data_IF_575245568497
#
_entry.id   IF_575245568497
#
_cell.length_a   1.000
_cell.length_b   1.000
_cell.length_c   1.000
_cell.angle_alpha   90.00
_cell.angle_beta   90.00
_cell.angle_gamma   90.00
#
_symmetry.space_group_name_H-M   'P 1'
#
loop_
_entity.id
_entity.type
_entity.pdbx_description
1 polymer ?
#
# COMPACT_ATOMS: atom_id res chain seq x y z
N UNK A 1 9.78 -29.62 6.99
CA UNK A 1 9.52 -28.95 5.59
C UNK A 1 10.89 -29.15 4.88
N UNK A 2 11.09 -29.46 3.98
CA UNK A 2 12.56 -29.69 2.94
C UNK A 2 12.52 -29.22 1.86
N UNK A 3 13.33 -28.23 1.19
CA UNK A 3 13.32 -27.44 0.17
C UNK A 3 14.13 -28.80 -0.78
N UNK A 4 13.27 -30.22 -1.63
CA UNK A 4 13.85 -31.20 -2.34
C UNK A 4 14.62 -30.65 -3.50
N UNK A 5 13.89 -29.32 -3.93
CA UNK A 5 14.96 -28.88 -5.56
C UNK A 5 14.65 -27.36 -5.28
N UNK A 6 15.82 -26.85 -4.56
CA UNK A 6 15.96 -25.30 -4.31
C UNK A 6 15.44 -24.43 -6.06
N UNK A 7 16.08 -25.24 -6.27
CA UNK A 7 16.46 -24.32 -8.21
C UNK A 7 15.36 -24.58 -8.51
N UNK A 8 14.21 -25.46 -8.45
CA UNK A 8 12.59 -25.76 -8.96
C UNK A 8 11.72 -24.90 -8.02
N UNK A 9 12.21 -24.04 -6.93
CA UNK A 9 11.32 -23.34 -5.91
C UNK A 9 11.33 -21.73 -5.98
N UNK A 10 9.96 -21.61 -5.53
CA UNK A 10 9.80 -19.80 -5.20
C UNK A 10 10.02 -19.93 -4.13
N UNK A 11 10.18 -18.97 -3.23
CA UNK A 11 9.78 -18.72 -1.64
C UNK A 11 9.00 -17.47 -2.26
N UNK A 12 7.83 -16.98 -1.78
CA UNK A 12 7.27 -16.10 -1.27
C UNK A 12 7.13 -15.43 -0.44
N UNK A 13 7.32 -14.23 -0.07
CA UNK A 13 7.20 -13.77 1.54
C UNK A 13 7.40 -12.47 1.67
N UNK A 14 5.93 -12.40 2.98
CA UNK A 14 5.28 -11.30 3.05
C UNK A 14 5.57 -10.86 4.88
N UNK A 15 4.75 -9.81 5.40
CA UNK A 15 5.10 -9.28 6.41
C UNK A 15 5.27 -9.84 7.91
N UNK A 16 4.79 -11.15 7.82
CA UNK A 16 4.70 -12.31 8.88
C UNK A 16 5.83 -13.02 8.90
N UNK A 17 6.72 -13.02 7.81
CA UNK A 17 8.06 -13.47 7.89
C UNK A 17 8.97 -12.68 8.76
N UNK A 18 9.09 -11.13 8.27
CA UNK A 18 9.74 -10.58 9.34
C UNK A 18 9.14 -10.44 10.80
N UNK A 19 8.13 -10.47 11.28
CA UNK A 19 7.09 -10.38 12.48
C UNK A 19 7.47 -12.35 13.68
N UNK A 20 7.91 -13.25 12.77
CA UNK A 20 8.49 -14.31 13.19
C UNK A 20 9.96 -14.18 13.15
N UNK A 21 10.68 -13.13 13.27
CA UNK A 21 12.06 -12.59 13.47
C UNK A 21 12.03 -11.72 14.80
N UNK A 22 10.75 -11.80 15.22
CA UNK A 22 10.98 -10.82 16.08
C UNK A 22 11.10 -8.99 15.48
N UNK A 23 11.12 -8.54 14.18
CA UNK A 23 10.94 -7.45 13.62
C UNK A 23 9.58 -6.73 14.04
N UNK A 24 9.83 -5.73 14.62
CA UNK A 24 8.42 -4.60 15.14
C UNK A 24 8.39 -3.59 13.64
N UNK A 25 7.37 -5.05 12.83
CA UNK A 25 7.48 -4.47 11.07
C UNK A 25 5.61 -4.15 10.92
N UNK A 26 5.41 -4.41 12.14
CA UNK A 26 3.44 -4.66 11.88
C UNK A 26 2.92 -2.44 11.60
N UNK A 27 2.11 -2.43 10.87
CA UNK A 27 1.86 -1.26 10.90
C UNK A 27 1.46 -0.63 12.12
N UNK A 28 0.60 -1.42 12.60
CA UNK A 28 0.63 -1.12 14.59
C UNK A 28 1.81 -0.44 14.79
N UNK A 29 2.95 -1.12 15.02
CA UNK A 29 3.97 -0.42 15.05
C UNK A 29 4.77 0.95 14.40
N UNK A 30 4.43 0.70 13.01
CA UNK A 30 4.73 2.12 12.75
C UNK A 30 3.32 2.79 13.48
N UNK A 31 2.47 2.97 13.09
CA UNK A 31 1.49 4.00 13.86
C UNK A 31 2.45 4.54 15.30
N UNK A 32 3.09 3.84 16.21
CA UNK A 32 3.52 4.02 17.30
C UNK A 32 4.60 4.95 17.27
N UNK A 33 5.25 5.31 15.94
CA UNK A 33 6.22 5.78 15.62
C UNK A 33 5.68 7.81 14.85
N UNK A 34 4.38 7.49 14.87
CA UNK A 34 3.78 8.86 14.51
C UNK A 34 3.31 9.24 15.59
N UNK A 35 3.68 10.20 15.74
CA UNK A 35 3.32 11.28 16.95
C UNK A 35 1.59 11.45 17.41
N UNK A 36 1.23 11.31 18.64
CA UNK A 36 -0.25 11.02 18.93
C UNK A 36 -0.72 12.59 18.26
N UNK A 37 -0.40 13.61 18.41
CA UNK A 37 -0.30 15.15 17.59
C UNK A 37 -0.25 15.25 16.50
N UNK A 38 0.22 14.20 15.32
CA UNK A 38 0.49 14.52 14.20
C UNK A 38 -0.82 15.02 13.02
N UNK A 39 -0.48 15.93 12.23
CA UNK A 39 -1.28 16.25 11.61
C UNK A 39 -1.80 14.72 10.29
N UNK A 40 -0.48 13.95 9.83
CA UNK A 40 -0.56 12.93 9.54
C UNK A 40 -1.67 11.36 9.96
N UNK A 41 -1.66 11.74 11.17
CA UNK A 41 -2.20 10.18 12.09
C UNK A 41 -3.31 11.25 11.81
N UNK A 42 -3.95 12.56 12.58
CA UNK A 42 -5.53 13.02 12.23
C UNK A 42 -5.85 12.80 11.72
N UNK A 43 -5.54 13.32 9.84
CA UNK A 43 -6.13 13.21 8.92
C UNK A 43 -6.32 11.81 8.42
N UNK A 44 -5.45 10.55 8.48
CA UNK A 44 -5.52 9.13 8.21
C UNK A 44 -6.54 9.02 9.87
N UNK A 45 -6.77 9.15 10.59
CA UNK A 45 -7.80 8.17 11.56
C UNK A 45 -9.18 9.23 11.35
N UNK A 46 -8.91 10.17 10.87
CA UNK A 46 -10.62 11.40 10.32
C UNK A 46 -11.40 10.95 9.25
N UNK A 47 -10.41 11.06 7.83
CA UNK A 47 -10.56 10.47 6.90
C UNK A 47 -10.49 9.61 6.08
N UNK A 48 -10.15 8.31 6.14
CA UNK A 48 -10.18 6.96 5.75
C UNK A 48 -11.42 6.63 6.55
N UNK A 49 -12.10 6.10 5.75
CA UNK A 49 -13.52 5.27 6.27
C UNK A 49 -13.05 3.58 6.97
N UNK A 50 -12.57 3.44 7.55
CA UNK A 50 -12.52 2.47 8.33
C UNK A 50 -12.30 1.99 9.96
N UNK A 51 -12.70 0.88 10.18
CA UNK A 51 -12.43 0.75 11.55
C UNK A 51 -11.49 0.10 11.71
N UNK A 52 -10.03 -0.59 10.65
CA UNK A 52 -8.77 -1.32 11.10
C UNK A 52 -8.22 -0.38 10.34
N UNK A 53 -8.07 0.64 10.01
CA UNK A 53 -6.81 1.29 9.44
C UNK A 53 -5.32 0.81 9.88
N UNK A 54 -4.94 0.58 10.79
CA UNK A 54 -3.38 -0.23 11.08
C UNK A 54 -3.57 -1.62 11.02
N UNK A 55 -4.52 -2.26 10.91
CA UNK A 55 -4.38 -3.31 10.40
C UNK A 55 -3.97 -3.79 9.08
N UNK A 56 -4.56 -2.56 7.99
CA UNK A 56 -5.25 -3.28 6.78
C UNK A 56 -5.34 -1.79 6.32
N UNK A 57 -3.35 -0.76 6.36
CA UNK A 57 -3.20 0.52 6.01
C UNK A 57 -3.05 0.20 4.75
N UNK A 58 -2.78 -0.47 3.84
CA UNK A 58 -3.41 -0.35 2.43
C UNK A 58 -4.44 -0.35 2.01
N UNK A 59 -4.70 -1.41 2.31
CA UNK A 59 -6.73 -1.30 1.70
C UNK A 59 -7.17 0.10 2.25
N UNK A 60 -6.97 0.31 3.14
CA UNK A 60 -7.82 1.49 3.99
C UNK A 60 -7.62 3.10 3.70
N UNK A 61 -6.29 3.10 2.67
CA UNK A 61 -5.76 3.63 1.52
C UNK A 61 -6.93 4.20 0.48
N UNK A 62 -7.29 3.20 0.37
CA UNK A 62 -8.65 3.16 -0.73
C UNK A 62 -9.90 3.92 -0.33
N UNK A 63 -9.63 4.15 0.61
CA UNK A 63 -10.78 3.93 1.40
C UNK A 63 -10.81 5.76 2.09
N UNK A 64 -10.17 6.77 1.42
CA UNK A 64 -10.90 8.49 1.58
C UNK A 64 -12.21 8.34 1.53
N UNK A 65 -12.72 9.23 2.39
CA UNK A 65 -14.13 9.52 2.46
C UNK A 65 -14.24 11.08 2.12
N UNK A 66 -14.23 11.08 0.88
CA UNK A 66 -14.53 12.93 0.25
C UNK A 66 -15.44 13.38 0.78
N UNK A 67 -16.84 12.57 0.93
CA UNK A 67 -18.06 13.58 1.77
C UNK A 67 -17.70 14.47 2.74
N UNK A 68 -16.38 13.96 3.67
CA UNK A 68 -16.30 14.83 4.58
C UNK A 68 -16.09 15.99 4.95
N UNK A 69 -14.60 16.17 3.72
CA UNK A 69 -13.91 17.11 3.95
C UNK A 69 -14.81 17.84 2.37
N UNK A 70 -15.37 17.67 1.54
CA UNK A 70 -16.02 17.70 0.47
C UNK A 70 -17.16 18.50 0.55
N UNK A 71 -17.70 18.33 1.94
CA UNK A 71 -19.00 18.76 2.53
C UNK A 71 -19.03 20.20 2.14
N UNK A 72 -20.14 20.71 1.90
CA UNK A 72 -20.44 22.08 1.73
C UNK A 72 -20.53 23.15 3.03
N UNK A 73 -20.76 22.76 4.09
CA UNK A 73 -20.62 23.10 5.37
C UNK A 73 -19.38 23.08 5.58
N UNK A 74 -18.38 22.08 5.38
CA UNK A 74 -16.73 22.29 5.93
C UNK A 74 -16.28 23.36 4.82
N UNK A 75 -16.56 23.32 3.29
CA UNK A 75 -16.03 24.38 2.60
C UNK A 75 -16.45 25.68 3.05
N UNK A 76 -17.37 26.08 2.98
CA UNK A 76 -18.67 27.19 3.75
C UNK A 76 -17.98 27.85 4.63
N UNK A 77 -17.47 26.40 6.03
CA UNK A 77 -17.10 27.56 7.15
C UNK A 77 -14.97 27.50 6.86
N UNK A 78 -14.69 27.24 6.08
CA UNK A 78 -13.23 27.66 5.27
C UNK A 78 -13.53 28.93 4.73
N UNK A 79 -14.50 28.86 3.59
CA UNK A 79 -14.58 30.45 3.08
C UNK A 79 -15.30 31.60 3.52
N UNK A 80 -15.40 31.24 5.27
CA UNK A 80 -16.26 32.34 6.05
C UNK A 80 -14.28 32.50 6.67
N UNK A 81 -13.94 32.08 7.50
CA UNK A 81 -12.61 31.91 7.95
C UNK A 81 -11.41 32.64 7.44
N UNK A 82 -11.29 32.51 5.86
CA UNK A 82 -11.02 33.24 4.93
C UNK A 82 -11.17 34.29 4.50
N UNK A 83 -12.13 35.04 5.29
CA UNK A 83 -13.16 36.03 4.76
C UNK A 83 -13.56 36.03 3.35
N UNK A 84 -13.79 35.18 2.52
CA UNK A 84 -14.65 34.80 1.30
C UNK A 84 -15.46 35.66 0.95
N UNK A 85 -16.19 35.88 1.84
CA UNK A 85 -17.45 36.69 2.21
C UNK A 85 -17.40 38.18 2.08
N UNK A 86 -16.04 38.62 2.48
CA UNK A 86 -15.91 39.86 2.60
C UNK A 86 -16.17 41.08 1.59
N UNK A 87 -15.94 42.21 1.15
CA UNK A 87 -16.11 43.05 0.01
C UNK A 87 -14.77 42.86 -0.71
N UNK A 88 -14.18 42.84 -0.12
CA UNK A 88 -12.34 43.42 -0.33
C UNK A 88 -12.02 41.69 -0.89
N UNK A 89 -12.18 40.16 -0.38
CA UNK A 89 -11.82 38.90 -1.03
C UNK A 89 -11.16 39.71 -2.25
N UNK A 90 -9.89 38.45 -2.33
CA UNK A 90 -9.12 38.59 -3.25
C UNK A 90 -9.40 36.81 -3.52
N UNK A 91 -8.67 36.73 -5.01
CA UNK A 91 -8.60 35.30 -5.61
C UNK A 91 -8.04 34.62 -4.95
N UNK A 92 -7.42 34.49 -4.09
CA UNK A 92 -5.88 34.19 -3.19
C UNK A 92 -6.81 33.12 -2.22
N UNK A 93 -7.68 34.17 -1.52
CA UNK A 93 -8.65 33.73 -0.26
C UNK A 93 -9.32 32.75 -0.59
N UNK A 94 -10.25 32.42 -1.56
CA UNK A 94 -10.45 31.35 -1.98
C UNK A 94 -9.69 30.36 -2.38
N UNK A 95 -8.54 30.44 -2.62
CA UNK A 95 -7.82 28.93 -3.12
C UNK A 95 -7.54 28.66 -2.06
N UNK A 96 -7.19 29.73 -1.10
CA UNK A 96 -6.27 29.06 0.37
C UNK A 96 -7.58 28.38 0.90
N UNK A 97 -9.07 28.22 1.13
CA UNK A 97 -9.64 28.16 1.76
C UNK A 97 -10.15 27.01 1.34
N UNK A 98 -10.17 26.79 -0.19
CA UNK A 98 -10.59 25.46 -0.67
C UNK A 98 -9.31 24.61 -0.44
N UNK A 99 -8.19 24.98 -0.82
CA UNK A 99 -6.94 24.42 -0.33
C UNK A 99 -6.83 23.39 1.05
N UNK A 100 -7.31 24.24 1.76
CA UNK A 100 -7.01 24.00 3.39
C UNK A 100 -8.26 22.76 3.81
N UNK A 101 -9.31 23.15 3.06
CA UNK A 101 -10.35 21.88 3.32
C UNK A 101 -10.16 20.48 2.80
N UNK A 102 -9.06 20.64 1.65
CA UNK A 102 -8.81 19.78 1.12
C UNK A 102 -6.92 18.53 1.02
N UNK A 103 -6.85 19.48 2.18
CA UNK A 103 -5.20 19.00 2.90
C UNK A 103 -4.91 17.95 2.87
N UNK A 104 -6.01 17.14 3.45
CA UNK A 104 -5.95 15.60 3.56
C UNK A 104 -5.33 14.77 2.13
N UNK A 105 -5.90 15.38 1.14
CA UNK A 105 -5.65 14.14 -0.35
C UNK A 105 -4.71 14.70 -0.95
N UNK A 106 -3.45 15.69 -0.13
CA UNK A 106 -2.07 16.00 -0.07
C UNK A 106 -1.11 15.43 0.61
N UNK A 107 -1.67 16.29 1.83
CA UNK A 107 -0.69 15.84 3.26
C UNK A 107 -0.49 14.16 3.49
N UNK A 108 -1.59 13.37 2.90
CA UNK A 108 -1.74 12.27 3.57
C UNK A 108 -0.78 11.19 2.95
N UNK A 109 -0.76 11.41 1.18
CA UNK A 109 0.09 10.22 0.53
C UNK A 109 1.50 10.95 0.86
N UNK A 110 2.17 12.50 1.03
CA UNK A 110 3.52 13.05 0.94
C UNK A 110 4.12 12.92 2.49
N UNK A 111 3.10 12.86 3.38
CA UNK A 111 4.14 12.71 5.21
C UNK A 111 3.74 11.17 5.04
N UNK A 112 3.21 10.42 4.45
CA UNK A 112 2.85 8.82 4.92
C UNK A 112 4.13 8.33 4.16
N UNK A 113 4.32 8.56 3.06
CA UNK A 113 5.52 8.34 1.95
C UNK A 113 6.73 8.18 2.95
N UNK A 114 7.13 9.43 3.31
CA UNK A 114 8.35 9.80 4.05
C UNK A 114 8.48 9.32 5.58
N UNK A 115 7.66 9.12 6.13
CA UNK A 115 7.90 9.03 7.33
C UNK A 115 7.65 7.03 7.38
N UNK A 116 7.01 6.10 6.29
CA UNK A 116 6.81 5.00 6.53
C UNK A 116 8.28 4.78 5.45
N UNK A 117 9.15 5.22 4.95
CA UNK A 117 10.46 5.08 4.25
C UNK A 117 11.31 5.55 5.48
N UNK A 118 10.86 6.09 6.67
CA UNK A 118 11.94 6.81 7.74
C UNK A 118 12.41 5.37 8.59
N UNK A 119 10.66 4.97 8.90
CA UNK A 119 10.43 3.77 10.01
C UNK A 119 10.93 2.73 9.48
N UNK A 120 11.08 2.06 8.17
CA UNK A 120 11.49 0.91 7.17
C UNK A 120 13.07 1.05 7.87
N UNK A 121 13.92 2.27 7.72
CA UNK A 121 14.95 1.51 7.76
C UNK A 121 15.36 1.70 9.13
N UNK A 122 15.41 1.79 10.21
CA UNK A 122 15.26 1.07 11.71
C UNK A 122 14.61 0.21 12.15
N UNK A 123 14.06 -0.66 11.16
CA UNK A 123 13.74 -2.14 11.28
C UNK A 123 14.98 -3.23 11.53
N UNK A 124 14.93 -3.36 12.40
CA UNK A 124 15.78 -4.66 12.61
C UNK A 124 15.34 -6.19 13.30
N UNK A 125 16.57 -7.24 13.06
CA UNK A 125 16.15 -8.52 13.55
C UNK A 125 15.92 -8.50 14.60
N UNK A 126 15.20 -9.23 15.97
CA UNK A 126 15.75 -9.13 17.29
C UNK A 126 16.17 -10.43 17.66
N UNK A 127 15.43 -11.19 17.01
CA UNK A 127 15.75 -13.00 17.25
C UNK A 127 16.67 -13.46 16.66
N UNK A 128 17.46 -13.95 16.96
CA UNK A 128 19.00 -15.10 16.11
C UNK A 128 17.84 -16.41 15.73
N UNK A 129 16.56 -16.46 15.93
CA UNK A 129 15.97 -18.09 15.70
C UNK A 129 16.11 -17.73 14.32
N UNK A 130 15.75 -19.25 13.49
CA UNK A 130 16.20 -19.22 12.15
C UNK A 130 15.05 -20.51 11.86
N UNK A 131 13.56 -19.98 11.88
CA UNK A 131 12.33 -20.97 12.14
C UNK A 131 12.11 -21.74 10.39
N UNK A 132 12.64 -21.25 9.50
CA UNK A 132 12.83 -21.71 8.76
C UNK A 132 14.25 -22.31 7.94
N UNK A 133 14.86 -23.66 8.88
CA UNK A 133 15.63 -24.52 8.10
C UNK A 133 15.81 -25.07 6.90
N UNK A 134 14.24 -25.16 6.01
CA UNK A 134 14.55 -25.58 4.83
C UNK A 134 15.14 -24.60 3.81
N UNK A 135 15.06 -23.11 4.20
CA UNK A 135 15.43 -21.89 2.99
C UNK A 135 17.21 -22.06 2.76
N UNK A 136 17.63 -23.08 2.08
CA UNK A 136 19.09 -23.25 1.67
C UNK A 136 19.45 -23.90 0.42
N UNK A 137 20.17 -23.10 -0.41
CA UNK A 137 20.21 -23.71 -1.41
C UNK A 137 20.11 -22.50 -2.50
N UNK A 138 19.86 -22.70 -4.21
CA UNK A 138 19.42 -21.72 -4.59
C UNK A 138 18.31 -21.65 -5.49
N UNK A 139 17.25 -20.82 -4.38
CA UNK A 139 16.35 -20.47 -4.73
C UNK A 139 15.26 -19.41 -5.18
N UNK A 140 14.62 -19.07 -6.05
CA UNK A 140 13.79 -17.67 -6.02
C UNK A 140 13.22 -17.45 -4.91
N UNK A 141 13.39 -15.90 -4.74
CA UNK A 141 12.35 -15.10 -3.92
C UNK A 141 11.28 -14.41 -4.41
N UNK A 142 10.60 -14.31 -4.33
CA UNK A 142 9.64 -13.32 -4.63
C UNK A 142 9.11 -12.55 -2.90
N UNK A 143 9.60 -11.09 -2.66
CA UNK A 143 9.62 -10.34 -1.74
C UNK A 143 8.53 -9.56 -1.53
N UNK A 144 7.51 -9.45 -0.75
CA UNK A 144 6.44 -8.61 -0.39
C UNK A 144 6.91 -7.17 0.69
N UNK A 145 8.37 -8.17 1.27
CA UNK A 145 8.84 -7.07 1.85
C UNK A 145 9.76 -5.90 2.03
N UNK A 146 9.82 -4.89 2.98
CA UNK A 146 11.19 -3.57 2.24
C UNK A 146 11.79 -3.96 3.14
N UNK A 147 12.17 -5.39 3.21
CA UNK A 147 13.91 -5.75 4.13
C UNK A 147 14.41 -6.90 3.73
N UNK A 148 15.40 -6.84 3.74
CA UNK A 148 16.60 -7.61 3.28
C UNK A 148 16.68 -8.98 4.06
N UNK A 149 16.05 -9.18 4.99
CA UNK A 149 15.82 -9.98 5.96
C UNK A 149 16.19 -11.32 5.43
N UNK A 150 15.57 -11.94 4.05
CA UNK A 150 15.98 -13.28 3.80
C UNK A 150 17.08 -13.37 2.96
N UNK A 151 17.68 -12.27 2.79
CA UNK A 151 19.25 -12.25 2.28
C UNK A 151 20.01 -12.71 3.44
N UNK A 152 20.27 -11.29 4.69
CA UNK A 152 20.70 -11.53 5.67
C UNK A 152 21.17 -12.83 6.69
N UNK A 153 19.40 -13.55 6.65
CA UNK A 153 19.20 -14.56 7.49
C UNK A 153 19.33 -16.15 7.19
N UNK A 154 19.12 -16.18 5.80
CA UNK A 154 18.83 -17.28 5.30
C UNK A 154 20.43 -17.12 4.06
N UNK A 155 20.61 -16.40 3.54
CA UNK A 155 21.97 -16.38 2.64
C UNK A 155 21.26 -16.58 1.37
N UNK A 156 19.90 -15.86 1.27
CA UNK A 156 19.22 -16.07 -0.49
C UNK A 156 20.05 -14.78 -0.99
N UNK A 157 20.60 -15.50 -2.28
CA UNK A 157 21.38 -14.83 -3.18
C UNK A 157 20.53 -13.61 -3.93
N UNK A 158 20.94 -12.05 -3.85
CA UNK A 158 20.73 -11.06 -3.93
C UNK A 158 19.97 -10.94 -5.72
N UNK A 159 20.51 -11.71 -6.52
CA UNK A 159 19.85 -12.17 -8.08
C UNK A 159 18.74 -12.83 -7.87
N UNK A 160 18.91 -13.57 -7.17
CA UNK A 160 17.55 -14.26 -7.10
C UNK A 160 16.55 -13.19 -6.17
N UNK A 161 16.79 -12.56 -5.47
CA UNK A 161 14.98 -11.78 -4.82
C UNK A 161 14.49 -10.41 -5.89
N UNK A 162 13.65 -10.71 -5.78
CA UNK A 162 12.49 -9.93 -6.66
C UNK A 162 12.11 -9.10 -5.44
N UNK A 163 12.36 -8.06 -5.22
CA UNK A 163 11.30 -7.06 -3.75
C UNK A 163 10.86 -6.21 -5.09
N UNK A 164 9.03 -6.92 -4.94
CA UNK A 164 8.00 -6.20 -5.80
C UNK A 164 7.90 -5.07 -5.51
N UNK A 165 7.92 -4.36 -3.80
CA UNK A 165 7.28 -3.20 -3.64
C UNK A 165 8.83 -2.33 -3.49
N UNK A 166 9.86 -2.96 -3.88
CA UNK A 166 11.22 -2.21 -3.27
C UNK A 166 11.54 -2.53 -1.76
N UNK A 167 13.50 -2.51 -1.85
CA UNK A 167 13.63 -2.78 -0.66
C UNK A 167 14.63 -1.76 -0.26
N UNK A 168 14.95 -1.05 1.48
CA UNK A 168 15.50 -0.29 1.57
C UNK A 168 17.05 -0.13 1.10
N UNK A 169 17.17 -1.57 1.17
CA UNK A 169 18.41 -1.54 1.04
C UNK A 169 18.96 -1.41 -0.81
N UNK A 170 18.23 -1.60 -1.40
CA UNK A 170 18.36 -1.76 -2.69
C UNK A 170 18.25 -0.10 -3.64
N UNK A 171 19.72 -0.05 -4.09
CA UNK A 171 20.04 1.55 -5.15
C UNK A 171 19.59 1.25 -6.04
N UNK A 172 18.90 1.99 -6.79
CA UNK A 172 18.97 2.02 -7.91
C UNK A 172 19.80 3.31 -8.89
N UNK A 173 20.89 2.69 -9.78
CA UNK A 173 22.03 4.09 -10.39
C UNK A 173 22.49 4.91 -8.94
N UNK A 174 22.30 4.04 -8.27
CA UNK A 174 22.91 5.00 -6.72
C UNK A 174 21.99 5.59 -5.95
N UNK A 175 20.85 5.43 -6.56
CA UNK A 175 19.85 6.31 -5.66
C UNK A 175 18.70 4.81 -4.54
N UNK A 176 18.29 5.85 -3.56
CA UNK A 176 17.29 4.84 -2.63
C UNK A 176 16.53 3.85 -4.04
N UNK A 177 15.91 3.13 -3.53
CA UNK A 177 14.69 2.41 -4.28
C UNK A 177 13.88 3.44 -3.98
N UNK A 178 12.58 3.19 -4.64
CA UNK A 178 11.42 4.06 -4.17
C UNK A 178 10.28 2.60 -3.88
N UNK A 179 10.09 2.40 -2.30
CA UNK A 179 8.99 1.95 -1.53
C UNK A 179 7.45 2.15 -2.14
N UNK A 180 6.85 0.99 -2.34
CA UNK A 180 5.75 1.20 -3.29
C UNK A 180 4.44 0.80 -2.08
N UNK A 181 4.07 1.76 -1.28
CA UNK A 181 2.97 1.83 -0.32
C UNK A 181 1.70 2.16 -1.35
N UNK A 182 0.07 1.60 -0.95
CA UNK A 182 -1.00 1.57 -1.84
C UNK A 182 -1.48 0.48 -1.66
N UNK A 183 -2.79 0.78 -2.35
CA UNK A 183 -4.28 0.05 -2.34
C UNK A 183 -4.31 -0.43 -3.43
N UNK A 184 -5.13 -1.77 -3.70
CA UNK A 184 -5.77 -1.71 -5.17
C UNK A 184 -6.20 -0.92 -6.51
N UNK A 185 -6.38 -0.78 -7.93
CA UNK A 185 -6.69 -0.46 -8.63
C UNK A 185 -8.59 -0.47 -8.30
N UNK A 186 -9.25 0.37 -8.53
CA UNK A 186 -10.79 -0.06 -8.43
C UNK A 186 -11.58 -0.24 -7.09
N UNK A 187 -10.23 0.25 -5.92
CA UNK A 187 -10.82 0.56 -4.66
C UNK A 187 -11.82 2.20 -5.07
N UNK A 188 -11.70 2.55 -5.45
CA UNK A 188 -12.03 4.21 -6.05
C UNK A 188 -13.51 4.22 -5.46
N UNK A 189 -14.04 4.51 -4.56
CA UNK A 189 -15.08 4.85 -4.16
C UNK A 189 -16.29 5.26 -5.79
N UNK A 190 -17.34 5.17 -6.30
CA UNK A 190 -17.71 5.89 -6.93
C UNK A 190 -18.36 7.12 -6.37
N UNK A 191 -18.08 7.46 -5.18
CA UNK A 191 -18.34 9.07 -4.72
C UNK A 191 -17.77 10.14 -5.26
N UNK A 192 -16.78 9.56 -5.91
CA UNK A 192 -16.45 10.73 -6.85
C UNK A 192 -17.04 11.72 -7.97
N UNK A 193 -17.88 10.68 -8.84
CA UNK A 193 -19.05 11.32 -9.28
C UNK A 193 -20.23 11.88 -8.75
N UNK A 194 -20.09 11.06 -7.35
CA UNK A 194 -21.33 11.60 -6.93
C UNK A 194 -21.06 13.27 -5.79
N UNK A 195 -20.02 13.34 -5.42
CA UNK A 195 -19.86 14.75 -4.63
C UNK A 195 -19.80 16.07 -5.95
N UNK A 196 -21.24 16.18 -6.45
CA UNK A 196 -21.45 17.39 -7.05
C UNK A 196 -21.68 18.37 -5.75
N UNK A 197 -20.34 18.78 -5.88
CA UNK A 197 -20.28 20.55 -5.12
C UNK A 197 -21.70 20.85 -5.28
N UNK A 198 -22.31 21.49 -4.50
CA UNK A 198 -23.34 22.04 -5.14
C UNK A 198 -22.94 23.55 -5.09
N UNK A 199 -23.46 24.21 -6.09
CA UNK A 199 -22.83 25.62 -6.53
C UNK A 199 -22.88 26.74 -5.39
N UNK A 200 -21.86 26.94 -5.07
CA UNK A 200 -21.72 28.07 -3.68
C UNK A 200 -22.95 29.57 -4.88
N UNK A 201 -23.99 30.13 -4.07
CA UNK A 201 -24.49 30.67 -4.77
C UNK A 201 -23.60 32.39 -4.69
N UNK A 202 -22.74 33.17 -4.85
CA UNK A 202 -22.08 33.89 -4.92
C UNK A 202 -22.75 34.59 -6.22
N UNK A 203 -23.82 36.24 -5.49
CA UNK A 203 -24.08 37.26 -6.14
C UNK A 203 -23.27 37.56 -7.73
N UNK A 204 -21.89 37.91 -7.22
CA UNK A 204 -20.98 38.52 -8.01
C UNK A 204 -20.50 37.53 -8.72
N UNK A 205 -20.55 37.98 -10.25
CA UNK A 205 -19.89 37.08 -11.53
C UNK A 205 -18.59 36.85 -11.14
N UNK A 206 -18.00 37.44 -10.83
CA UNK A 206 -16.26 37.15 -10.62
C UNK A 206 -16.07 36.23 -9.41
N UNK A 207 -16.42 36.60 -8.14
CA UNK A 207 -16.54 35.59 -6.96
C UNK A 207 -17.20 34.01 -7.16
N UNK A 208 -18.34 33.96 -8.05
CA UNK A 208 -18.16 32.79 -8.60
C UNK A 208 -17.55 32.02 -9.65
N UNK A 209 -16.92 32.94 -10.74
CA UNK A 209 -15.97 32.25 -11.70
C UNK A 209 -14.67 31.78 -10.65
N UNK A 210 -14.25 32.68 -9.49
CA UNK A 210 -12.94 32.52 -8.89
C UNK A 210 -13.60 30.89 -8.39
N UNK A 211 -14.32 30.91 -7.19
CA UNK A 211 -15.38 29.83 -6.56
C UNK A 211 -14.91 28.49 -7.40
N UNK A 212 -15.29 28.54 -8.89
CA UNK A 212 -15.32 27.48 -9.79
C UNK A 212 -14.04 26.79 -10.08
N UNK A 213 -13.12 27.66 -10.30
CA UNK A 213 -12.04 27.88 -10.64
C UNK A 213 -10.92 26.92 -9.11
N UNK A 214 -11.47 27.28 -8.60
CA UNK A 214 -10.60 26.95 -6.91
C UNK A 214 -11.19 25.52 -6.65
N UNK A 215 -12.62 25.16 -7.30
CA UNK A 215 -13.21 24.05 -6.78
C UNK A 215 -12.92 22.83 -8.11
N UNK A 216 -12.43 23.55 -9.28
CA UNK A 216 -12.09 22.54 -10.75
C UNK A 216 -10.20 22.14 -10.09
N UNK A 217 -9.98 23.25 -9.53
CA UNK A 217 -8.26 22.96 -8.91
C UNK A 217 -8.33 21.94 -7.91
N UNK A 218 -9.24 21.90 -6.53
CA UNK A 218 -9.29 20.75 -5.68
C UNK A 218 -9.65 19.62 -6.40
N UNK A 219 -10.22 19.70 -7.36
CA UNK A 219 -10.69 18.41 -7.85
C UNK A 219 -9.72 17.51 -8.46
N UNK A 220 -8.83 18.40 -9.09
CA UNK A 220 -7.77 17.94 -9.81
C UNK A 220 -6.11 17.35 -8.84
N UNK A 221 -5.91 17.50 -7.70
CA UNK A 221 -6.07 17.91 -6.41
C UNK A 221 -6.03 16.19 -5.46
N UNK A 222 -7.45 16.24 -5.58
CA UNK A 222 -7.89 14.99 -5.20
C UNK A 222 -7.59 13.48 -6.03
N UNK A 223 -7.69 13.71 -7.15
CA UNK A 223 -7.58 12.84 -8.49
C UNK A 223 -6.10 12.63 -8.02
N UNK A 224 -5.06 13.51 -7.67
CA UNK A 224 -3.78 13.01 -7.19
C UNK A 224 -3.37 12.22 -6.38
N UNK A 225 -4.40 12.07 -5.26
CA UNK A 225 -4.38 11.01 -4.48
C UNK A 225 -4.58 9.81 -4.46
N UNK A 226 -5.63 9.86 -5.63
CA UNK A 226 -5.71 8.04 -6.27
C UNK A 226 -4.44 8.15 -6.54
N UNK A 227 -3.80 9.26 -7.76
CA UNK A 227 -2.97 8.47 -8.07
C UNK A 227 -1.43 8.22 -7.21
N UNK A 228 -1.19 8.42 -6.53
CA UNK A 228 -0.55 8.38 -5.23
C UNK A 228 -0.50 7.63 -4.72
N UNK A 229 -1.84 7.42 -4.01
CA UNK A 229 -1.81 6.05 -2.91
C UNK A 229 -1.86 4.68 -3.61
N UNK A 230 -2.35 4.40 -5.57
CA UNK A 230 -2.91 3.30 -6.07
C UNK A 230 -1.64 2.27 -6.09
N UNK A 231 -1.27 1.08 -6.17
CA UNK A 231 -0.46 0.45 -6.61
C UNK A 231 -0.91 0.09 -8.18
N UNK A 232 0.21 0.56 -8.76
CA UNK A 232 -0.24 0.64 -10.90
C UNK A 232 0.93 -1.03 -10.67
N UNK A 233 0.20 -2.20 -10.30
CA UNK A 233 0.54 -3.12 -10.03
C UNK A 233 0.94 -4.24 -11.36
N UNK A 234 0.27 -3.75 -12.53
CA UNK A 234 0.76 -4.01 -14.16
C UNK A 234 2.01 -3.26 -14.42
N UNK A 235 2.83 -1.93 -14.12
CA UNK A 235 3.91 -1.56 -14.12
C UNK A 235 4.88 -2.63 -13.44
N UNK A 236 4.07 -2.68 -12.32
CA UNK A 236 5.13 -3.16 -11.73
C UNK A 236 5.72 -4.26 -12.23
N UNK A 237 4.80 -5.27 -12.57
CA UNK A 237 5.03 -6.73 -13.26
C UNK A 237 5.68 -6.52 -14.51
N UNK A 238 5.41 -5.36 -15.53
CA UNK A 238 6.50 -4.85 -16.43
C UNK A 238 7.39 -4.87 -15.88
N UNK A 239 7.99 -4.03 -15.18
CA UNK A 239 9.20 -4.23 -14.59
C UNK A 239 9.93 -4.41 -13.94
N UNK A 240 9.17 -6.10 -13.43
CA UNK A 240 9.92 -6.74 -12.73
C UNK A 240 9.50 -8.19 -14.03
N UNK A 241 9.07 -8.41 -15.42
CA UNK A 241 9.09 -8.66 -16.62
C UNK A 241 10.50 -9.82 -16.48
N UNK A 242 11.42 -9.90 -16.89
CA UNK A 242 12.57 -11.16 -17.05
C UNK A 242 12.43 -12.38 -15.10
N UNK A 243 12.20 -11.90 -14.29
CA UNK A 243 11.77 -12.39 -13.04
C UNK A 243 10.65 -13.30 -13.10
N UNK A 244 9.61 -12.65 -13.58
CA UNK A 244 8.67 -13.41 -14.09
C UNK A 244 8.42 -14.68 -15.53
N UNK A 245 9.50 -14.54 -16.06
CA UNK A 245 9.56 -15.16 -16.91
C UNK A 245 10.47 -16.20 -16.86
N UNK A 246 11.05 -16.51 -15.97
CA UNK A 246 12.08 -17.46 -15.62
C UNK A 246 11.02 -18.08 -14.29
N UNK A 247 10.07 -18.03 -14.21
CA UNK A 247 9.24 -18.69 -13.18
C UNK A 247 8.66 -20.42 -13.83
N UNK A 248 8.99 -20.37 -15.26
CA UNK A 248 8.17 -21.27 -15.93
C UNK A 248 9.28 -22.81 -15.68
N UNK A 249 10.01 -22.71 -14.90
CA UNK A 249 11.00 -24.19 -14.61
C UNK A 249 10.62 -24.13 -13.01
N UNK A 250 10.07 -23.54 -12.12
CA UNK A 250 9.15 -23.32 -11.06
C UNK A 250 8.17 -24.67 -11.01
N UNK A 251 8.61 -25.82 -9.67
CA UNK A 251 7.47 -26.92 -9.63
C UNK A 251 6.99 -26.53 -8.34
N UNK A 252 7.91 -25.77 -7.01
CA UNK A 252 7.32 -25.81 -6.34
C UNK A 252 6.96 -24.22 -5.49
N UNK A 253 5.64 -23.84 -4.71
CA UNK A 253 6.13 -22.67 -4.76
C UNK A 253 5.79 -22.27 -3.20
N UNK A 254 6.34 -21.66 -1.89
CA UNK A 254 5.98 -21.80 -0.55
C UNK A 254 5.91 -20.43 0.29
N UNK A 255 4.88 -20.30 0.85
CA UNK A 255 4.08 -19.03 0.78
C UNK A 255 4.45 -19.10 2.41
N UNK A 256 5.13 -17.77 2.67
CA UNK A 256 5.54 -17.60 4.29
C UNK A 256 5.33 -16.51 4.67
N UNK A 257 4.35 -16.00 5.79
CA UNK A 257 3.84 -15.04 6.37
C UNK A 257 3.39 -13.64 5.27
N UNK A 258 2.78 -14.57 4.39
CA UNK A 258 2.05 -13.50 3.14
C UNK A 258 0.72 -13.49 3.60
N UNK A 259 0.24 -12.28 3.89
CA UNK A 259 -1.53 -12.21 4.30
C UNK A 259 -2.45 -12.64 2.75
N UNK A 260 -1.79 -12.84 2.01
CA UNK A 260 -3.05 -13.02 0.73
C UNK A 260 -4.04 -12.28 0.27
N UNK A 261 -3.80 -11.07 0.47
CA UNK A 261 -4.58 -9.81 0.61
C UNK A 261 -5.15 -9.57 -0.97
N UNK A 262 -6.27 -9.34 -1.10
CA UNK A 262 -6.68 -8.87 -2.56
C UNK A 262 -6.13 -8.01 -3.47
N UNK A 263 -5.28 -7.12 -2.44
CA UNK A 263 -3.91 -6.00 -3.25
C UNK A 263 -3.18 -6.68 -4.41
N UNK A 264 -2.75 -8.03 -3.57
CA UNK A 264 -1.40 -8.24 -4.61
C UNK A 264 -1.83 -9.54 -4.99
N UNK A 265 -3.05 -9.65 -5.53
CA UNK A 265 -3.71 -10.79 -6.14
C UNK A 265 -2.51 -10.67 -7.57
N UNK A 266 -2.87 -9.28 -8.49
CA UNK A 266 -2.50 -9.92 -9.89
C UNK A 266 -0.70 -9.78 -9.89
N UNK A 267 -0.17 -10.11 -8.84
CA UNK A 267 1.31 -10.36 -8.90
C UNK A 267 1.00 -12.35 -8.80
N UNK A 268 0.02 -12.74 -8.13
CA UNK A 268 -0.37 -14.19 -7.85
C UNK A 268 -0.90 -14.86 -9.02
N UNK A 269 -1.86 -14.12 -9.82
CA UNK A 269 -2.09 -14.54 -10.90
C UNK A 269 -1.14 -14.57 -12.20
N UNK A 270 0.08 -13.50 -12.49
CA UNK A 270 0.81 -13.46 -13.24
C UNK A 270 1.86 -14.81 -12.70
N UNK A 271 2.00 -15.63 -11.61
CA UNK A 271 2.78 -16.26 -11.14
C UNK A 271 1.85 -17.67 -11.68
N UNK A 272 0.93 -17.71 -11.74
CA UNK A 272 -0.49 -18.57 -11.92
C UNK A 272 -0.47 -19.11 -13.52
N UNK A 273 -0.11 -18.01 -14.25
CA UNK A 273 0.15 -18.20 -15.83
C UNK A 273 1.32 -18.45 -16.09
N UNK A 274 2.67 -18.56 -15.18
CA UNK A 274 3.68 -18.70 -16.05
C UNK A 274 4.12 -20.16 -15.19
N UNK A 275 3.82 -20.89 -14.58
CA UNK A 275 4.15 -22.04 -13.83
C UNK A 275 2.49 -22.49 -13.28
N UNK A 276 2.46 -24.26 -13.46
CA UNK A 276 1.46 -25.21 -12.69
C UNK A 276 2.14 -25.83 -11.46
N UNK A 277 3.06 -24.82 -10.80
CA UNK A 277 4.00 -25.46 -9.80
C UNK A 277 2.67 -26.09 -8.65
N UNK A 278 3.42 -27.21 -7.26
CA UNK A 278 2.64 -26.99 -6.73
C UNK A 278 2.45 -26.46 -5.14
N UNK A 279 1.61 -25.86 -4.64
CA UNK A 279 1.93 -24.80 -3.30
C UNK A 279 1.83 -25.61 -2.12
N UNK A 280 2.86 -24.64 -1.43
CA UNK A 280 2.86 -24.73 0.29
C UNK A 280 2.42 -23.55 1.04
N UNK A 281 1.36 -23.26 1.33
CA UNK A 281 0.88 -22.42 1.78
C UNK A 281 1.05 -22.35 3.54
N UNK A 282 2.05 -21.55 4.24
CA UNK A 282 1.87 -21.10 5.55
C UNK A 282 0.35 -20.38 6.06
N UNK A 283 0.06 -20.81 7.31
CA UNK A 283 -1.13 -19.90 8.03
C UNK A 283 -0.49 -19.90 9.30
N UNK A 284 -0.96 -18.64 10.31
CA UNK A 284 -0.63 -18.31 11.67
C UNK A 284 -2.38 -18.56 12.37
N UNK A 285 -3.32 -17.93 11.90
CA UNK A 285 -4.55 -18.02 11.97
C UNK A 285 -5.58 -18.41 11.94
N UNK A 286 -6.71 -18.21 11.87
CA UNK A 286 -8.26 -18.99 11.57
C UNK A 286 -8.48 -18.02 10.34
N UNK A 287 -8.42 -16.50 10.77
CA UNK A 287 -8.47 -15.66 9.55
C UNK A 287 -7.79 -15.30 8.75
N UNK A 288 -6.11 -15.79 8.71
CA UNK A 288 -5.23 -16.25 7.73
C UNK A 288 -5.73 -17.58 6.97
N UNK A 289 -6.36 -18.47 7.28
CA UNK A 289 -6.94 -19.34 6.69
C UNK A 289 -8.23 -19.47 5.76
N UNK A 290 -9.16 -18.59 6.72
CA UNK A 290 -10.34 -18.38 5.36
C UNK A 290 -9.55 -17.00 4.09
N UNK A 291 -8.49 -16.51 5.00
CA UNK A 291 -8.05 -15.71 2.99
C UNK A 291 -7.58 -16.67 2.60
N UNK A 292 -6.92 -17.46 2.91
CA UNK A 292 -6.08 -18.86 1.96
C UNK A 292 -7.05 -19.65 1.24
N UNK A 293 -7.80 -20.02 2.09
CA UNK A 293 -9.17 -20.72 0.96
C UNK A 293 -9.85 -20.29 0.10
N UNK A 294 -10.01 -18.70 0.52
CA UNK A 294 -10.31 -17.67 -0.59
C UNK A 294 -9.90 -17.39 -1.96
N UNK A 295 -8.35 -17.52 -1.46
CA UNK A 295 -7.33 -17.40 -2.81
C UNK A 295 -6.66 -18.36 -3.20
N UNK A 296 -7.26 -19.65 -2.62
CA UNK A 296 -6.90 -20.94 -2.98
C UNK A 296 -8.44 -20.77 -3.90
N UNK A 297 -9.31 -21.00 -3.95
CA UNK A 297 -10.51 -20.54 -4.89
C UNK A 297 -10.32 -19.88 -6.20
N UNK A 298 -9.97 -18.41 -5.52
CA UNK A 298 -9.65 -17.50 -6.56
C UNK A 298 -8.68 -17.80 -7.70
N UNK A 299 -7.20 -18.26 -7.09
CA UNK A 299 -6.56 -18.46 -8.39
C UNK A 299 -6.28 -20.22 -9.17
N UNK A 300 -7.80 -20.77 -8.44
CA UNK A 300 -8.21 -22.18 -9.22
C UNK A 300 -6.62 -22.80 -8.92
N UNK A 301 -6.06 -22.74 -7.52
CA UNK A 301 -5.21 -23.73 -7.26
C UNK A 301 -5.27 -25.30 -6.98
N UNK A 302 -4.78 -25.92 -7.86
CA UNK A 302 -5.12 -27.40 -8.05
C UNK A 302 -3.83 -28.66 -6.72
N UNK A 303 -3.06 -27.91 -6.64
CA UNK A 303 -2.21 -28.71 -5.85
C UNK A 303 -1.82 -28.40 -4.46
N UNK A 304 -2.23 -28.14 -3.54
CA UNK A 304 -1.65 -27.45 -2.08
C UNK A 304 -2.12 -28.34 -1.33
N UNK A 305 -0.77 -27.90 -0.27
CA UNK A 305 -0.61 -28.34 1.36
C UNK A 305 -0.26 -27.20 1.93
N UNK A 306 -1.32 -26.83 3.07
CA UNK A 306 -1.17 -25.82 4.51
C UNK A 306 -0.12 -26.28 5.35
N UNK A 307 0.57 -25.71 5.98
CA UNK A 307 0.69 -25.66 7.43
C UNK A 307 1.01 -24.37 7.93
N UNK A 308 0.71 -24.91 9.13
CA UNK A 308 1.20 -23.93 10.40
C UNK A 308 2.29 -23.17 10.60
N UNK A 309 2.26 -21.38 10.36
CA UNK A 309 3.53 -20.83 10.47
C UNK A 309 3.65 -20.89 12.14
#
# INVERSE_FOLDING_TARGET
MVLENPSESLVIIGNGFDLMHGVESSYWDFQKTIGKNSSLRFYMETYLDTSDLWSNLEESLGKLNYSIFLNPDIIDMWLDNFGVYNPDAQAADFFAAVETAIAPTFEIPRELKQRFKKWIKTLVVQSDDRPFSMLHGDYKVLSFNYTEFIETLYGAKSNNVCYIHGCRKNRNNGKPSELILGHRPGMEDEQWDKVRLKPFKFKDPYKRYIMESALETAAREAAWYEEETTKKCSDIIKKHRSFFEELTTIKYIFVIGHSLSEDDYPYFEEICKKTNAKWYIGYHSLDDLKRLLSFVDKMNLREIMVFRS
#
